data_IF_830858473185
#
_entry.id   IF_830858473185
#
_cell.length_a   1.000
_cell.length_b   1.000
_cell.length_c   1.000
_cell.angle_alpha   90.00
_cell.angle_beta   90.00
_cell.angle_gamma   90.00
#
_symmetry.space_group_name_H-M   'P 1'
#
loop_
_entity.id
_entity.type
_entity.pdbx_description
1 polymer ?
#
# COMPACT_ATOMS: atom_id res chain seq x y z
N UNK A 1 2.26 8.34 -14.88
CA UNK A 1 1.50 6.79 -16.08
C UNK A 1 2.85 5.67 -15.56
N UNK A 2 2.60 4.64 -14.66
CA UNK A 2 3.78 4.37 -13.90
C UNK A 2 4.17 3.62 -15.26
N UNK A 3 5.56 3.10 -15.71
CA UNK A 3 6.44 2.25 -16.48
C UNK A 3 5.50 0.74 -16.69
N UNK A 4 5.05 0.09 -16.01
CA UNK A 4 4.16 -1.02 -16.35
C UNK A 4 3.27 -0.66 -17.14
N UNK A 5 2.37 0.40 -17.60
CA UNK A 5 1.46 0.57 -18.54
C UNK A 5 2.13 0.38 -19.77
N UNK A 6 3.46 0.88 -19.89
CA UNK A 6 4.52 1.43 -21.32
C UNK A 6 4.84 -0.09 -21.76
N UNK A 7 4.75 -1.38 -21.39
CA UNK A 7 5.82 -2.22 -21.84
C UNK A 7 4.35 -3.43 -21.78
N UNK A 8 4.72 -4.42 -20.62
CA UNK A 8 3.98 -5.86 -20.94
C UNK A 8 2.52 -5.40 -20.61
N UNK A 9 1.91 -4.29 -20.17
CA UNK A 9 0.41 -4.01 -19.38
C UNK A 9 -0.32 -3.97 -20.87
N UNK A 10 0.16 -3.13 -21.72
CA UNK A 10 -0.63 -2.30 -22.87
C UNK A 10 -0.56 -3.53 -23.54
N UNK A 11 0.43 -4.44 -23.99
CA UNK A 11 0.32 -5.10 -25.36
C UNK A 11 -0.47 -6.86 -24.75
N UNK A 12 -0.28 -6.77 -23.45
CA UNK A 12 -1.72 -7.88 -22.80
C UNK A 12 -3.40 -7.38 -22.83
N UNK A 13 -3.13 -5.70 -22.40
CA UNK A 13 -4.72 -5.60 -22.55
C UNK A 13 -4.94 -5.12 -24.45
N UNK A 14 -4.22 -4.89 -25.17
CA UNK A 14 -4.41 -4.77 -26.52
C UNK A 14 -4.74 -6.14 -27.51
N UNK A 15 -4.31 -7.09 -26.92
CA UNK A 15 -4.53 -8.67 -27.16
C UNK A 15 -5.36 -8.76 -26.52
N UNK A 16 -6.01 -8.83 -25.05
CA UNK A 16 -7.14 -9.17 -24.95
C UNK A 16 -8.33 -8.21 -25.12
N UNK A 17 -8.47 -7.07 -25.58
CA UNK A 17 -9.82 -6.16 -26.48
C UNK A 17 -9.73 -6.56 -27.67
N UNK A 18 -8.44 -7.29 -28.04
CA UNK A 18 -8.60 -7.91 -29.78
C UNK A 18 -9.49 -8.52 -29.74
N UNK A 19 -9.01 -9.73 -28.84
CA UNK A 19 -9.66 -10.78 -28.67
C UNK A 19 -10.99 -10.26 -28.19
N UNK A 20 -11.33 -9.76 -27.40
CA UNK A 20 -12.78 -9.51 -27.04
C UNK A 20 -13.89 -9.38 -28.11
N UNK A 21 -13.46 -8.52 -29.22
CA UNK A 21 -13.49 -7.79 -30.77
C UNK A 21 -13.78 -9.46 -31.84
N UNK A 22 -13.15 -9.77 -31.78
CA UNK A 22 -13.01 -11.42 -32.38
C UNK A 22 -13.98 -12.63 -32.25
N UNK A 23 -13.80 -12.75 -30.43
CA UNK A 23 -14.17 -13.92 -30.43
C UNK A 23 -15.17 -13.86 -29.76
N UNK A 24 -16.28 -12.52 -29.63
CA UNK A 24 -17.39 -12.45 -28.58
C UNK A 24 -18.89 -12.20 -29.94
N UNK A 25 -19.85 -13.33 -29.64
CA UNK A 25 -20.62 -13.35 -30.71
C UNK A 25 -21.50 -12.30 -30.28
N UNK A 26 -21.51 -11.42 -29.43
CA UNK A 26 -22.66 -10.09 -29.26
C UNK A 26 -21.50 -9.37 -28.39
N UNK A 27 -21.33 -8.31 -29.64
CA UNK A 27 -20.32 -6.52 -29.10
C UNK A 27 -21.65 -5.67 -28.50
N UNK A 28 -21.28 -4.72 -27.87
CA UNK A 28 -21.85 -3.41 -27.36
C UNK A 28 -22.16 -3.46 -28.65
N UNK A 29 -23.80 -2.29 -29.15
CA UNK A 29 -24.07 -1.89 -30.44
C UNK A 29 -23.52 -0.67 -30.89
N UNK A 30 -22.78 0.31 -29.81
CA UNK A 30 -22.38 1.25 -30.08
C UNK A 30 -20.55 0.82 -30.54
N UNK A 31 -19.98 -0.22 -30.17
CA UNK A 31 -18.96 -0.67 -30.55
C UNK A 31 -19.48 -1.52 -32.00
N UNK A 32 -20.00 -1.55 -32.28
CA UNK A 32 -20.03 -2.42 -33.83
C UNK A 32 -20.51 -1.23 -34.46
N UNK A 33 -21.12 -0.19 -33.92
CA UNK A 33 -20.81 0.97 -34.84
C UNK A 33 -19.69 1.89 -35.24
N UNK A 34 -18.58 2.10 -34.31
CA UNK A 34 -17.43 2.71 -34.07
C UNK A 34 -16.82 1.50 -35.50
N UNK A 35 -16.18 0.16 -35.07
CA UNK A 35 -15.81 -0.51 -36.15
C UNK A 35 -16.42 -0.49 -37.43
N UNK A 36 -17.63 -0.29 -38.18
CA UNK A 36 -18.27 0.01 -38.87
C UNK A 36 -17.48 1.09 -39.74
N UNK A 37 -17.51 2.26 -38.57
CA UNK A 37 -17.41 3.49 -38.80
C UNK A 37 -16.05 3.50 -39.46
N UNK A 38 -15.10 2.85 -38.75
CA UNK A 38 -13.55 2.91 -39.09
C UNK A 38 -13.22 2.22 -40.27
N UNK A 39 -13.72 1.09 -40.93
CA UNK A 39 -13.86 0.78 -41.94
C UNK A 39 -14.16 1.48 -43.12
N UNK A 40 -14.78 2.45 -43.21
CA UNK A 40 -15.26 3.37 -43.63
C UNK A 40 -14.41 4.87 -43.71
N UNK A 41 -14.08 5.27 -42.98
CA UNK A 41 -13.53 6.59 -42.68
C UNK A 41 -12.16 6.67 -41.92
N UNK A 42 -11.00 5.19 -41.84
CA UNK A 42 -9.93 5.71 -41.81
C UNK A 42 -9.50 6.04 -40.15
N UNK A 43 -10.67 6.48 -39.24
CA UNK A 43 -10.44 7.54 -37.97
C UNK A 43 -10.37 6.77 -37.18
N UNK A 44 -9.63 5.66 -36.63
CA UNK A 44 -9.02 4.81 -35.54
C UNK A 44 -9.34 5.50 -34.10
N UNK A 45 -9.13 6.65 -33.88
CA UNK A 45 -9.50 7.75 -32.61
C UNK A 45 -11.04 7.12 -31.62
N UNK A 46 -11.87 6.99 -32.82
CA UNK A 46 -13.20 6.56 -32.41
C UNK A 46 -13.15 5.04 -31.34
N UNK A 47 -12.18 4.45 -31.80
CA UNK A 47 -11.97 3.20 -30.96
C UNK A 47 -11.79 2.96 -29.28
N UNK A 48 -10.94 4.29 -29.17
CA UNK A 48 -9.99 4.39 -27.49
C UNK A 48 -10.67 4.86 -26.65
N UNK A 49 -12.15 5.12 -26.51
CA UNK A 49 -12.91 5.17 -25.20
C UNK A 49 -13.92 3.67 -24.91
N UNK A 50 -13.87 2.84 -26.11
CA UNK A 50 -14.07 1.35 -25.81
C UNK A 50 -12.91 0.74 -25.36
N UNK A 51 -11.65 0.73 -26.04
CA UNK A 51 -10.60 -0.03 -25.34
C UNK A 51 -9.74 0.38 -24.11
N UNK A 52 -10.09 1.88 -23.71
CA UNK A 52 -10.30 2.40 -22.07
C UNK A 52 -10.99 1.58 -21.23
N UNK A 53 -12.26 1.60 -21.52
CA UNK A 53 -13.29 1.26 -20.90
C UNK A 53 -12.82 -0.40 -21.00
N UNK A 54 -12.14 -1.33 -21.81
CA UNK A 54 -12.02 -2.86 -21.49
C UNK A 54 -10.67 -2.70 -20.64
N UNK A 55 -9.41 -1.59 -21.12
CA UNK A 55 -8.72 -1.66 -19.91
C UNK A 55 -8.99 -1.48 -18.63
N UNK A 56 -10.17 -0.33 -18.20
CA UNK A 56 -10.18 -0.06 -16.56
C UNK A 56 -11.52 -1.52 -16.30
N UNK A 57 -11.83 -2.30 -16.67
CA UNK A 57 -12.24 -3.73 -16.54
C UNK A 57 -11.61 -4.23 -15.85
N UNK A 58 -10.43 -4.69 -16.11
CA UNK A 58 -9.16 -5.76 -16.58
C UNK A 58 -8.51 -5.35 -15.54
N UNK A 59 -8.03 -3.75 -15.10
CA UNK A 59 -6.64 -3.30 -14.21
C UNK A 59 -7.90 -2.13 -14.31
N UNK A 60 -8.79 -2.40 -12.62
CA UNK A 60 -9.21 -1.84 -11.58
C UNK A 60 -8.47 -0.69 -11.34
N UNK A 61 -7.11 -1.08 -11.30
CA UNK A 61 -5.90 -0.08 -10.52
C UNK A 61 -6.09 0.95 -11.57
N UNK A 62 -6.05 1.52 -12.53
CA UNK A 62 -5.67 2.51 -13.49
C UNK A 62 -6.88 3.41 -13.01
N UNK A 63 -7.99 3.21 -12.46
CA UNK A 63 -8.83 4.33 -11.83
C UNK A 63 -8.58 5.14 -10.20
N UNK A 64 -8.51 3.89 -9.74
CA UNK A 64 -8.23 4.47 -8.28
C UNK A 64 -6.84 4.83 -7.97
N UNK A 65 -6.21 5.04 -8.93
CA UNK A 65 -4.03 4.81 -8.69
C UNK A 65 -3.91 6.39 -7.33
N UNK A 66 -4.74 7.22 -7.27
CA UNK A 66 -4.48 8.03 -6.24
C UNK A 66 -5.04 7.91 -5.03
N UNK A 67 -6.17 7.29 -5.01
CA UNK A 67 -6.74 6.61 -3.58
C UNK A 67 -5.54 5.48 -3.20
N UNK A 68 -5.19 4.79 -3.87
CA UNK A 68 -4.32 3.92 -3.37
C UNK A 68 -3.04 4.25 -2.77
N UNK A 69 -2.21 5.63 -3.56
CA UNK A 69 -1.08 6.04 -2.77
C UNK A 69 -2.09 7.13 -1.81
N UNK A 70 -2.59 7.70 -1.62
CA UNK A 70 -3.23 8.24 -0.35
C UNK A 70 -3.52 7.25 0.85
N UNK A 71 -4.31 6.07 0.81
CA UNK A 71 -4.49 5.10 1.71
C UNK A 71 -2.75 3.93 2.36
N UNK A 72 -1.95 4.41 1.10
CA UNK A 72 -0.32 3.72 1.03
C UNK A 72 0.56 4.63 2.04
N UNK A 73 0.17 6.12 1.76
CA UNK A 73 0.86 7.58 2.31
C UNK A 73 1.46 6.81 3.97
N UNK A 74 2.71 6.45 4.31
CA UNK A 74 2.89 6.23 5.50
C UNK A 74 3.69 7.67 6.09
N UNK A 75 4.42 8.04 5.02
CA UNK A 75 4.90 9.58 5.50
C UNK A 75 4.65 9.82 6.72
N UNK A 76 3.49 10.21 7.46
CA UNK A 76 3.53 10.30 8.60
C UNK A 76 3.04 9.78 10.04
N UNK A 77 3.97 8.58 10.21
CA UNK A 77 4.03 7.86 11.13
C UNK A 77 3.43 8.52 12.09
N UNK A 78 4.18 9.33 13.10
CA UNK A 78 3.47 9.83 14.53
C UNK A 78 2.03 10.27 14.29
N UNK A 79 1.24 10.60 13.29
CA UNK A 79 0.02 10.36 13.34
C UNK A 79 -1.10 9.63 13.54
N UNK A 80 -0.39 7.98 12.97
CA UNK A 80 -0.67 7.36 13.66
C UNK A 80 -1.28 7.16 14.92
N UNK A 81 -0.53 7.54 16.14
CA UNK A 81 -0.60 7.92 17.42
C UNK A 81 -1.47 9.39 18.39
N UNK A 82 -2.69 9.61 18.21
CA UNK A 82 -2.91 10.49 18.60
C UNK A 82 -2.80 10.84 20.25
N UNK A 83 -2.87 10.14 20.43
CA UNK A 83 -3.26 9.72 22.19
C UNK A 83 -1.95 10.18 22.74
N UNK A 84 -0.57 9.63 22.45
CA UNK A 84 0.59 9.59 22.53
C UNK A 84 1.15 10.98 21.93
N UNK A 85 1.00 12.01 20.78
CA UNK A 85 1.13 13.46 20.80
C UNK A 85 0.40 13.84 21.86
N UNK A 86 -0.52 13.93 22.68
CA UNK A 86 -1.63 14.75 23.07
C UNK A 86 -0.85 14.37 24.73
N UNK A 87 0.59 13.83 25.19
CA UNK A 87 0.78 14.15 26.51
C UNK A 87 2.50 14.50 26.10
N UNK A 88 2.91 15.27 27.18
CA UNK A 88 4.58 15.67 27.09
C UNK A 88 5.07 14.48 27.36
N UNK A 89 6.70 14.12 26.79
CA UNK A 89 7.31 12.87 26.51
C UNK A 89 8.66 13.48 26.35
N UNK A 90 9.47 12.66 27.48
CA UNK A 90 10.97 12.82 27.15
C UNK A 90 11.23 11.42 26.98
N UNK A 91 12.45 11.33 25.56
CA UNK A 91 12.66 10.80 25.14
C UNK A 91 14.48 10.41 25.82
N UNK A 92 14.96 9.59 26.80
CA UNK A 92 16.05 9.04 27.01
C UNK A 92 16.72 8.28 26.09
N UNK A 93 18.06 8.06 25.68
CA UNK A 93 18.74 7.48 24.99
C UNK A 93 19.43 6.81 25.82
N UNK A 94 19.57 5.67 25.79
CA UNK A 94 20.61 5.10 26.42
C UNK A 94 21.56 4.58 25.62
N UNK A 95 23.16 4.92 25.39
CA UNK A 95 23.96 4.51 24.16
C UNK A 95 24.98 4.15 24.57
N UNK A 96 24.60 2.77 25.51
CA UNK A 96 26.05 2.33 26.73
C UNK A 96 26.42 0.53 25.69
N UNK A 97 27.63 -0.04 25.47
CA UNK A 97 27.60 -1.00 25.36
C UNK A 97 26.85 -1.98 25.79
N UNK A 98 26.86 -3.15 25.09
CA UNK A 98 25.96 -4.40 25.43
C UNK A 98 26.40 -4.86 26.98
N UNK A 99 25.80 -5.19 28.13
CA UNK A 99 25.69 -5.31 28.99
C UNK A 99 26.42 -4.35 30.39
N UNK A 100 26.16 -3.24 30.21
CA UNK A 100 26.52 -1.96 30.63
C UNK A 100 25.35 -0.84 31.33
N UNK A 101 24.25 -0.78 30.10
CA UNK A 101 23.42 0.42 30.34
C UNK A 101 21.98 0.02 30.07
N UNK A 102 21.38 -1.43 30.13
CA UNK A 102 20.28 -1.71 30.19
C UNK A 102 20.06 -2.07 32.11
N UNK A 103 20.53 -1.48 32.93
CA UNK A 103 20.81 -1.40 34.41
C UNK A 103 20.03 -0.69 34.73
N UNK A 104 20.41 0.64 34.02
CA UNK A 104 19.96 1.99 34.92
C UNK A 104 18.21 2.08 34.34
N UNK A 105 17.80 1.83 33.25
CA UNK A 105 16.49 1.76 32.42
C UNK A 105 15.60 0.95 33.00
N UNK A 106 16.25 -0.31 33.54
CA UNK A 106 15.16 -1.73 34.86
C UNK A 106 15.19 -0.90 35.95
N UNK A 107 16.17 -0.54 36.58
CA UNK A 107 16.35 0.50 38.04
C UNK A 107 15.37 1.49 37.89
N UNK A 108 15.27 2.17 36.97
CA UNK A 108 13.67 3.01 36.89
C UNK A 108 12.44 2.06 36.56
N UNK A 109 12.74 1.48 35.65
CA UNK A 109 11.41 0.83 35.06
C UNK A 109 10.87 -0.06 36.46
N UNK A 110 11.52 -0.53 37.42
CA UNK A 110 11.16 -1.09 38.89
C UNK A 110 10.39 -0.12 39.82
N UNK A 111 11.12 0.88 39.50
CA UNK A 111 10.62 1.98 40.71
C UNK A 111 9.61 3.37 40.35
N UNK A 112 8.99 3.08 39.42
CA UNK A 112 7.89 4.02 39.11
C UNK A 112 7.15 3.00 39.01
N UNK A 113 5.37 3.85 39.73
CA UNK A 113 4.30 3.46 39.80
C UNK A 113 3.54 2.68 38.97
N UNK A 114 3.92 2.98 37.60
CA UNK A 114 3.06 1.85 36.38
C UNK A 114 4.31 2.29 35.34
N UNK A 115 4.97 1.28 34.88
CA UNK A 115 5.57 1.04 33.76
C UNK A 115 5.14 -0.51 32.52
N UNK A 116 6.08 0.01 31.10
CA UNK A 116 5.57 -1.00 30.31
C UNK A 116 7.37 -1.45 29.66
N UNK A 117 7.63 -2.40 29.74
CA UNK A 117 8.62 -3.17 29.47
C UNK A 117 8.73 -3.41 28.18
N UNK A 118 9.55 -3.38 27.18
CA UNK A 118 9.24 -4.17 25.82
C UNK A 118 10.62 -4.29 25.49
N UNK A 119 10.40 -5.40 24.95
CA UNK A 119 12.16 -6.20 24.23
C UNK A 119 11.82 -6.96 23.17
N UNK A 120 12.89 -7.30 22.14
CA UNK A 120 12.66 -8.03 21.15
C UNK A 120 12.58 -9.50 21.62
N UNK A 121 13.45 -9.86 22.39
CA UNK A 121 13.20 -11.43 22.92
C UNK A 121 11.95 -11.61 23.88
N UNK A 122 11.51 -12.65 23.78
CA UNK A 122 10.42 -13.38 24.74
C UNK A 122 11.40 -13.97 25.98
N UNK A 123 12.61 -14.39 25.92
CA UNK A 123 13.20 -14.93 27.05
C UNK A 123 13.93 -13.51 28.10
N UNK A 124 14.51 -12.27 27.82
CA UNK A 124 14.55 -10.96 28.42
C UNK A 124 12.93 -10.85 28.93
N UNK A 125 11.80 -10.97 28.21
CA UNK A 125 10.86 -10.28 28.92
C UNK A 125 9.73 -11.54 29.76
N UNK A 126 10.84 -12.61 30.12
CA UNK A 126 10.39 -13.46 31.26
C UNK A 126 11.13 -13.13 32.24
N UNK A 127 12.35 -13.38 32.08
CA UNK A 127 13.31 -12.72 33.01
C UNK A 127 13.31 -11.32 33.85
N UNK A 128 12.48 -10.47 33.11
CA UNK A 128 12.55 -8.86 33.80
C UNK A 128 11.33 -9.22 34.75
N UNK A 129 10.18 -9.97 34.17
CA UNK A 129 8.82 -10.20 34.71
C UNK A 129 9.41 -11.31 36.50
N UNK A 130 10.56 -11.97 36.25
CA UNK A 130 10.75 -12.75 37.04
C UNK A 130 11.24 -11.91 37.80
N UNK A 131 12.20 -10.96 37.48
CA UNK A 131 13.00 -10.34 38.44
C UNK A 131 12.55 -9.12 39.42
N UNK A 132 11.20 -8.24 38.83
CA UNK A 132 10.75 -7.61 39.47
C UNK A 132 9.18 -7.78 39.87
N UNK A 133 8.77 -9.33 40.31
CA UNK A 133 7.67 -10.07 40.66
C UNK A 133 8.32 -10.35 41.92
N UNK A 134 9.23 -11.33 41.74
CA UNK A 134 9.68 -11.96 43.17
C UNK A 134 10.31 -11.05 44.18
#
# INVERSE_FOLDING_TARGET
MSIWLLGEGLGWVTNSFRRYCIDNNTLLVDLHIALSDILNDDNVFGLFPYFMKHAKAIFLRVECMDDLKEISDSCKPANCYPLGKKKLREIIFYDDPTNRGETYSLQRFGKAESSLFCDLLKLLATEVFDTTNN
#
